data_IF_188143719056
#
_entry.id   IF_188143719056
#
_cell.length_a   1.000
_cell.length_b   1.000
_cell.length_c   1.000
_cell.angle_alpha   90.00
_cell.angle_beta   90.00
_cell.angle_gamma   90.00
#
_symmetry.space_group_name_H-M   'P 1'
#
loop_
_entity.id
_entity.type
_entity.pdbx_description
1 polymer ?
#
# COMPACT_ATOMS: atom_id res chain seq x y z
N UNK A 1 4.83 26.34 2.75
CA UNK A 1 5.98 26.08 3.60
C UNK A 1 6.36 25.05 4.09
N UNK A 2 7.00 23.97 3.73
CA UNK A 2 7.40 22.29 4.23
C UNK A 2 8.11 22.53 5.33
N UNK A 3 8.45 22.74 6.20
CA UNK A 3 9.49 23.13 7.43
C UNK A 3 9.22 21.88 8.25
N UNK A 4 8.40 21.41 8.72
CA UNK A 4 7.80 20.72 9.85
C UNK A 4 9.10 18.85 10.23
N UNK A 5 8.89 18.29 8.56
CA UNK A 5 8.87 16.84 8.49
C UNK A 5 10.61 17.23 7.86
N UNK A 6 10.74 17.95 7.20
CA UNK A 6 12.10 18.30 6.67
C UNK A 6 13.70 18.64 7.99
N UNK A 7 12.70 19.27 8.92
CA UNK A 7 13.92 19.67 10.26
C UNK A 7 13.90 18.27 10.98
N UNK A 8 13.36 17.55 10.89
CA UNK A 8 13.21 16.15 11.49
C UNK A 8 14.84 15.56 10.96
N UNK A 9 14.94 15.64 9.81
CA UNK A 9 16.48 14.85 9.03
C UNK A 9 17.39 15.57 9.62
N UNK A 10 17.63 16.22 10.53
CA UNK A 10 18.78 17.67 10.74
C UNK A 10 19.25 17.34 12.19
N UNK A 11 18.28 16.70 12.61
CA UNK A 11 18.07 17.01 14.47
C UNK A 11 18.74 15.30 15.26
N UNK A 12 18.70 13.93 14.60
CA UNK A 12 19.25 13.00 15.09
C UNK A 12 19.79 11.98 13.80
N UNK A 13 20.87 11.97 14.02
CA UNK A 13 21.72 10.49 13.56
C UNK A 13 20.72 9.40 13.40
N UNK A 14 20.02 8.85 14.26
CA UNK A 14 18.89 7.66 13.94
C UNK A 14 18.11 7.91 13.02
N UNK A 15 17.43 9.31 12.88
CA UNK A 15 16.66 9.54 11.77
C UNK A 15 17.34 9.81 10.51
N UNK A 16 18.14 10.28 10.39
CA UNK A 16 19.08 10.61 9.67
C UNK A 16 19.44 9.28 8.60
N UNK A 17 20.16 8.63 9.11
CA UNK A 17 20.54 6.80 8.77
C UNK A 17 19.61 6.49 8.12
N UNK A 18 17.86 6.52 8.76
CA UNK A 18 17.02 5.80 7.84
C UNK A 18 16.39 6.68 6.53
N UNK A 19 17.02 7.80 6.35
CA UNK A 19 16.39 8.93 5.40
C UNK A 19 17.68 9.20 4.19
N UNK A 20 18.50 8.74 4.63
CA UNK A 20 19.67 8.98 3.95
C UNK A 20 19.62 8.90 2.38
N UNK A 21 18.85 8.22 1.60
CA UNK A 21 18.88 8.04 -0.13
C UNK A 21 18.31 8.71 -1.03
N UNK A 22 17.58 9.80 -0.17
CA UNK A 22 16.61 10.45 -1.27
C UNK A 22 16.98 12.15 -1.59
N UNK A 23 18.18 11.83 -2.30
CA UNK A 23 18.05 13.68 -2.94
C UNK A 23 17.69 13.25 -4.66
N UNK A 24 16.87 14.44 -4.63
CA UNK A 24 16.59 15.18 -5.92
C UNK A 24 14.93 15.48 -6.33
N UNK A 25 14.48 16.37 -6.01
CA UNK A 25 13.04 16.94 -6.20
C UNK A 25 13.16 18.55 -7.23
N UNK A 26 12.95 18.92 -7.88
CA UNK A 26 11.96 20.11 -8.21
C UNK A 26 10.76 20.57 -7.53
N UNK A 27 9.74 21.52 -7.51
CA UNK A 27 8.72 21.74 -6.65
C UNK A 27 7.42 21.17 -7.94
N UNK A 28 6.30 21.01 -6.76
CA UNK A 28 5.19 20.70 -7.41
C UNK A 28 4.24 21.69 -7.47
N UNK A 29 3.35 21.52 -8.75
CA UNK A 29 2.68 22.30 -8.62
C UNK A 29 1.02 21.95 -8.56
N UNK A 30 0.41 22.34 -7.43
CA UNK A 30 -0.81 21.60 -6.79
C UNK A 30 -1.63 23.23 -6.43
N UNK A 31 -2.35 24.01 -7.57
CA UNK A 31 -3.40 24.95 -7.39
C UNK A 31 -3.91 25.10 -8.54
N UNK A 32 -5.27 24.95 -8.47
CA UNK A 32 -6.43 25.10 -9.16
C UNK A 32 -6.56 23.99 -9.88
N UNK A 33 -7.65 22.98 -9.98
CA UNK A 33 -8.88 22.77 -10.70
C UNK A 33 -9.67 22.27 -9.82
N UNK A 34 -11.34 23.66 -9.51
CA UNK A 34 -11.65 23.01 -9.10
C UNK A 34 -12.81 21.56 -9.69
N UNK A 35 -13.13 20.40 -9.33
CA UNK A 35 -13.76 19.52 -9.82
C UNK A 35 -15.17 19.61 -9.82
N UNK A 36 -15.39 20.19 -11.42
CA UNK A 36 -17.04 19.99 -12.15
C UNK A 36 -17.75 18.82 -11.81
N UNK A 37 -19.11 18.34 -10.73
CA UNK A 37 -19.69 17.36 -10.72
C UNK A 37 -19.87 17.07 -12.62
N UNK A 38 -19.45 15.52 -13.03
CA UNK A 38 -19.88 14.81 -14.17
C UNK A 38 -21.17 14.02 -13.62
N UNK A 39 -22.15 14.32 -14.33
CA UNK A 39 -23.54 14.07 -14.03
C UNK A 39 -23.57 12.16 -14.13
N UNK A 40 -24.79 12.06 -13.58
CA UNK A 40 -25.21 10.09 -13.61
C UNK A 40 -25.08 9.66 -15.45
N UNK A 41 -24.43 8.81 -15.34
CA UNK A 41 -24.69 7.34 -16.49
C UNK A 41 -24.79 6.44 -15.66
N UNK A 42 -25.61 5.99 -15.85
CA UNK A 42 -26.12 4.49 -15.74
C UNK A 42 -25.44 3.48 -16.80
N UNK A 43 -24.88 2.92 -16.60
CA UNK A 43 -24.49 2.37 -17.76
C UNK A 43 -24.16 0.57 -17.32
N UNK A 44 -25.44 0.05 -17.90
CA UNK A 44 -25.48 -1.39 -17.77
C UNK A 44 -24.10 -2.33 -18.02
N UNK A 45 -23.57 -2.98 -17.55
CA UNK A 45 -22.56 -3.65 -18.67
C UNK A 45 -22.87 -4.40 -19.27
N UNK A 46 -23.25 -4.95 -20.85
CA UNK A 46 -23.26 -5.99 -21.13
C UNK A 46 -22.25 -6.99 -20.92
N UNK A 47 -22.99 -8.25 -21.01
CA UNK A 47 -22.64 -9.40 -20.40
C UNK A 47 -21.27 -9.69 -22.06
N UNK A 48 -20.05 -9.92 -22.05
CA UNK A 48 -19.00 -10.09 -22.81
C UNK A 48 -18.62 -11.43 -22.51
N UNK A 49 -19.39 -12.65 -23.63
CA UNK A 49 -18.61 -13.51 -24.05
C UNK A 49 -18.07 -13.10 -25.35
N UNK A 50 -16.68 -13.16 -25.66
CA UNK A 50 -16.29 -13.14 -26.49
C UNK A 50 -15.35 -14.75 -26.85
N UNK A 51 -15.28 -14.79 -28.37
CA UNK A 51 -15.13 -16.09 -28.77
C UNK A 51 -13.38 -15.79 -28.74
N UNK A 52 -13.00 -16.68 -28.22
CA UNK A 52 -11.37 -17.06 -27.70
C UNK A 52 -11.40 -18.02 -26.64
N UNK A 53 -12.00 -18.95 -26.34
CA UNK A 53 -12.25 -19.56 -25.14
C UNK A 53 -10.80 -20.08 -24.73
N UNK A 54 -10.22 -18.81 -23.66
CA UNK A 54 -9.64 -19.35 -22.55
C UNK A 54 -10.18 -20.43 -21.74
N UNK A 55 -10.07 -21.56 -21.95
CA UNK A 55 -10.75 -22.83 -21.09
C UNK A 55 -10.63 -22.23 -19.79
N UNK A 56 -11.88 -22.29 -19.17
CA UNK A 56 -12.59 -21.69 -17.98
C UNK A 56 -11.23 -22.08 -16.66
N UNK A 57 -10.89 -21.08 -16.81
CA UNK A 57 -9.49 -21.07 -15.40
C UNK A 57 -9.37 -21.92 -14.51
N UNK A 58 -8.70 -23.49 -15.01
CA UNK A 58 -9.26 -24.87 -13.80
C UNK A 58 -9.15 -23.94 -12.25
N UNK A 59 -10.16 -23.80 -11.52
CA UNK A 59 -10.17 -23.17 -10.35
C UNK A 59 -9.50 -24.01 -9.23
N UNK A 60 -8.20 -24.26 -9.66
CA UNK A 60 -7.12 -24.97 -8.94
C UNK A 60 -6.44 -24.98 -7.28
N UNK A 61 -7.56 -23.41 -7.25
CA UNK A 61 -7.60 -23.85 -5.63
C UNK A 61 -8.73 -24.09 -4.47
N UNK A 62 -9.73 -23.96 -5.66
CA UNK A 62 -10.91 -25.15 -4.84
C UNK A 62 -10.80 -26.42 -4.67
N UNK A 63 -10.02 -26.98 -5.40
CA UNK A 63 -9.70 -28.47 -5.65
C UNK A 63 -8.38 -28.92 -4.88
N UNK A 64 -7.70 -28.29 -4.46
CA UNK A 64 -6.11 -28.41 -3.96
C UNK A 64 -5.87 -27.21 -3.05
N UNK A 65 -6.74 -27.11 -1.37
CA UNK A 65 -6.36 -25.73 -0.83
C UNK A 65 -5.23 -25.83 -0.05
N UNK A 66 -4.27 -27.07 0.12
CA UNK A 66 -3.33 -27.15 0.63
C UNK A 66 -2.35 -26.92 0.02
N UNK A 67 -2.55 -26.37 -1.15
CA UNK A 67 -1.51 -26.28 -2.18
C UNK A 67 -0.50 -25.11 -1.40
N UNK A 68 0.52 -25.17 -1.05
CA UNK A 68 1.78 -24.19 -1.28
C UNK A 68 1.85 -23.13 -2.19
N UNK A 69 2.54 -21.75 -1.49
CA UNK A 69 2.82 -20.31 -2.54
C UNK A 69 3.62 -20.75 -3.82
N UNK A 70 4.39 -21.99 -3.83
CA UNK A 70 5.47 -22.50 -4.40
C UNK A 70 4.75 -23.34 -5.71
N UNK A 71 3.89 -23.91 -4.98
CA UNK A 71 2.97 -25.03 -5.88
C UNK A 71 2.30 -24.01 -6.60
N UNK A 72 1.15 -23.32 -5.97
CA UNK A 72 0.69 -22.13 -7.13
C UNK A 72 1.65 -21.34 -7.93
N UNK A 73 2.16 -20.38 -7.78
CA UNK A 73 3.15 -20.21 -8.48
C UNK A 73 3.96 -20.70 -9.70
N UNK A 74 3.93 -21.73 -9.51
CA UNK A 74 4.28 -22.65 -10.51
C UNK A 74 3.00 -23.07 -11.78
N UNK A 75 1.90 -23.25 -11.21
CA UNK A 75 0.78 -23.25 -11.72
C UNK A 75 0.44 -21.84 -12.21
N UNK A 76 0.53 -20.88 -11.47
CA UNK A 76 -0.17 -19.20 -12.13
C UNK A 76 0.76 -19.00 -13.53
N UNK A 77 1.94 -19.46 -13.44
CA UNK A 77 3.24 -19.11 -14.41
C UNK A 77 2.73 -20.08 -15.47
N UNK A 78 2.61 -21.40 -15.07
CA UNK A 78 2.16 -22.10 -16.30
C UNK A 78 1.38 -21.90 -17.03
N UNK A 79 -0.25 -21.21 -16.45
CA UNK A 79 -1.23 -20.66 -17.45
C UNK A 79 -1.00 -19.84 -18.02
N UNK A 80 0.27 -18.44 -17.35
CA UNK A 80 0.44 -17.69 -18.06
C UNK A 80 0.90 -17.95 -19.37
N UNK A 81 1.93 -18.70 -19.57
CA UNK A 81 2.66 -19.26 -20.76
C UNK A 81 1.52 -19.78 -21.79
N UNK A 82 1.14 -20.89 -21.34
CA UNK A 82 0.30 -21.99 -22.17
C UNK A 82 -0.80 -21.42 -22.98
N UNK A 83 -1.89 -20.15 -21.66
CA UNK A 83 -2.99 -19.77 -22.04
C UNK A 83 -3.37 -18.31 -21.91
N UNK A 84 -2.04 -17.61 -21.48
CA UNK A 84 -2.34 -16.04 -21.15
C UNK A 84 -2.78 -15.57 -20.20
N UNK A 85 -2.66 -14.41 -20.07
CA UNK A 85 -2.91 -13.84 -18.74
C UNK A 85 -3.65 -14.26 -17.83
N UNK A 86 -3.67 -14.33 -16.63
CA UNK A 86 -3.97 -14.70 -15.46
C UNK A 86 -5.08 -14.16 -14.50
N UNK A 87 -6.34 -14.45 -14.70
CA UNK A 87 -7.20 -13.90 -14.02
C UNK A 87 -7.09 -12.95 -12.85
N UNK A 88 -7.65 -11.95 -12.39
CA UNK A 88 -6.93 -11.37 -11.00
C UNK A 88 -7.24 -12.19 -9.51
N UNK A 89 -8.24 -13.00 -9.45
CA UNK A 89 -8.89 -14.05 -8.35
C UNK A 89 -7.43 -15.21 -8.61
N UNK A 90 -7.26 -15.64 -9.50
CA UNK A 90 -5.95 -16.53 -9.53
C UNK A 90 -4.96 -15.35 -8.28
N UNK A 91 -4.50 -14.33 -9.13
CA UNK A 91 -3.76 -13.33 -8.05
C UNK A 91 -3.99 -13.45 -6.89
N UNK A 92 -4.99 -13.15 -6.38
CA UNK A 92 -5.51 -12.86 -5.34
C UNK A 92 -5.43 -14.25 -4.19
N UNK A 93 -5.32 -15.01 -4.67
CA UNK A 93 -5.31 -16.40 -4.39
C UNK A 93 -3.60 -17.13 -4.14
N UNK A 94 -2.72 -16.60 -4.99
CA UNK A 94 -1.46 -16.73 -5.34
C UNK A 94 -0.68 -15.56 -3.72
N UNK A 95 -1.35 -14.77 -3.48
CA UNK A 95 -0.91 -13.83 -2.14
C UNK A 95 -1.32 -14.29 -1.21
N UNK A 96 -2.74 -14.70 -1.05
CA UNK A 96 -3.53 -15.61 0.48
C UNK A 96 -2.38 -16.79 0.60
N UNK A 97 -1.46 -17.12 -0.04
CA UNK A 97 -0.99 -18.85 0.18
C UNK A 97 0.75 -18.19 1.10
N UNK A 98 1.09 -17.16 0.75
CA UNK A 98 2.20 -16.25 1.50
C UNK A 98 2.04 -16.59 2.84
N UNK A 99 3.40 -17.33 3.20
CA UNK A 99 3.97 -18.08 5.00
C UNK A 99 4.96 -17.15 5.16
N UNK A 100 5.88 -17.08 3.91
CA UNK A 100 6.87 -16.29 4.41
C UNK A 100 7.76 -15.24 3.43
N UNK A 101 8.80 -14.69 3.37
CA UNK A 101 9.28 -13.85 2.44
C UNK A 101 9.90 -14.26 1.35
N UNK A 102 10.63 -15.55 1.21
CA UNK A 102 10.03 -15.91 0.07
C UNK A 102 9.84 -16.25 -1.13
N UNK A 103 8.22 -16.71 -0.61
CA UNK A 103 7.21 -16.86 -1.08
C UNK A 103 6.61 -15.85 -1.54
N UNK A 104 6.70 -14.65 -0.81
CA UNK A 104 6.19 -13.19 -1.53
C UNK A 104 6.88 -12.89 -2.61
N UNK A 105 8.51 -12.75 -2.66
CA UNK A 105 8.94 -13.27 -3.80
C UNK A 105 8.73 -13.60 -4.75
N UNK A 106 8.75 -14.85 -4.83
CA UNK A 106 7.75 -15.85 -5.82
C UNK A 106 6.73 -14.97 -6.48
N UNK A 107 6.09 -14.66 -5.65
CA UNK A 107 4.61 -14.44 -5.74
C UNK A 107 4.21 -13.42 -6.54
N UNK A 108 5.38 -12.24 -5.80
CA UNK A 108 5.22 -10.87 -6.86
C UNK A 108 6.44 -11.15 -7.90
N UNK A 109 7.30 -11.91 -8.45
CA UNK A 109 7.69 -12.22 -9.45
C UNK A 109 6.83 -13.08 -10.87
N UNK A 110 6.01 -13.44 -10.19
CA UNK A 110 4.69 -14.28 -11.19
C UNK A 110 3.59 -13.01 -11.34
N UNK A 111 3.29 -12.17 -10.34
CA UNK A 111 2.46 -11.51 -10.95
C UNK A 111 3.07 -9.70 -11.85
N UNK A 112 4.40 -9.73 -11.21
CA UNK A 112 5.42 -8.88 -12.32
C UNK A 112 5.18 -9.58 -14.18
N UNK A 113 5.11 -11.16 -13.92
CA UNK A 113 4.88 -11.67 -15.49
C UNK A 113 3.77 -11.96 -15.83
N UNK A 114 2.87 -12.09 -15.11
CA UNK A 114 1.25 -11.74 -15.15
C UNK A 114 1.25 -10.07 -15.68
N UNK A 115 1.54 -9.14 -15.28
CA UNK A 115 1.34 -8.08 -15.74
C UNK A 115 2.15 -7.60 -16.90
N UNK A 116 3.11 -8.06 -17.46
CA UNK A 116 3.85 -8.20 -18.43
C UNK A 116 3.08 -8.45 -19.92
N UNK A 117 2.59 -10.07 -19.45
CA UNK A 117 1.68 -10.83 -20.52
C UNK A 117 0.31 -9.96 -20.82
N UNK A 118 -0.40 -9.05 -19.56
CA UNK A 118 -1.34 -8.57 -19.71
C UNK A 118 -1.52 -7.43 -20.77
N UNK A 119 0.00 -6.76 -20.82
CA UNK A 119 0.28 -5.92 -21.03
C UNK A 119 0.65 -6.01 -23.22
N UNK A 120 0.79 -7.49 -23.56
CA UNK A 120 1.55 -8.02 -24.45
C UNK A 120 0.13 -8.46 -25.35
N UNK A 121 -1.04 -8.48 -24.14
CA UNK A 121 -2.28 -8.88 -24.89
C UNK A 121 -3.53 -7.94 -24.83
N UNK A 122 -3.19 -6.44 -24.91
CA UNK A 122 -3.96 -5.19 -25.22
C UNK A 122 -4.60 -5.35 -23.96
N UNK A 123 -4.42 -5.73 -23.26
CA UNK A 123 -5.45 -5.83 -21.74
C UNK A 123 -4.69 -4.64 -20.47
N UNK A 124 -5.31 -3.59 -20.63
CA UNK A 124 -4.26 -2.03 -19.75
C UNK A 124 -5.20 -2.03 -18.87
N UNK A 125 -6.68 -2.91 -18.21
CA UNK A 125 -7.19 -2.70 -16.93
C UNK A 125 -5.68 -2.75 -15.41
N UNK A 126 -6.21 -2.19 -15.13
CA UNK A 126 -5.52 -1.76 -13.88
C UNK A 126 -6.01 -2.59 -12.82
N UNK A 127 -5.01 -3.44 -11.98
CA UNK A 127 -5.49 -4.44 -10.81
C UNK A 127 -6.33 -3.63 -9.76
N UNK A 128 -7.22 -4.17 -9.46
CA UNK A 128 -8.37 -3.83 -8.26
C UNK A 128 -7.54 -3.29 -7.41
N UNK A 129 -8.16 -2.67 -5.92
CA UNK A 129 -7.78 -2.51 -5.04
C UNK A 129 -7.46 -3.55 -3.98
N UNK A 130 -8.54 -4.57 -4.25
CA UNK A 130 -8.91 -5.87 -3.16
C UNK A 130 -7.24 -6.47 -3.59
N UNK A 131 -6.43 -6.59 -4.94
CA UNK A 131 -5.33 -6.88 -4.63
C UNK A 131 -4.37 -6.45 -4.09
N UNK A 132 -4.43 -5.22 -3.58
CA UNK A 132 -3.58 -4.68 -2.72
C UNK A 132 -4.00 -4.91 -1.56
N UNK A 133 -5.31 -5.13 -1.11
CA UNK A 133 -5.28 -5.54 0.42
C UNK A 133 -4.80 -6.70 0.19
N UNK A 134 -4.38 -7.86 -0.18
CA UNK A 134 -4.30 -9.16 -0.46
C UNK A 134 -2.56 -9.08 0.15
N UNK A 135 -1.76 -8.12 -0.94
CA UNK A 135 -0.29 -7.97 -1.01
C UNK A 135 0.02 -7.63 0.90
N UNK A 136 -1.00 -6.32 1.52
CA UNK A 136 -0.52 -5.70 2.43
C UNK A 136 -1.21 -7.14 3.19
N UNK A 137 -1.78 -7.86 3.39
CA UNK A 137 -1.71 -9.59 4.02
C UNK A 137 -1.14 -9.76 3.89
N UNK A 138 -0.73 -10.22 2.58
CA UNK A 138 0.99 -11.19 2.52
C UNK A 138 2.40 -10.44 3.13
N UNK A 139 2.11 -9.22 3.07
CA UNK A 139 3.44 -8.49 3.62
C UNK A 139 3.62 -8.72 4.94
N UNK A 140 2.17 -8.90 5.76
CA UNK A 140 1.89 -9.53 6.89
C UNK A 140 2.34 -10.63 7.50
N UNK A 141 1.72 -11.86 6.82
CA UNK A 141 1.97 -12.80 6.83
C UNK A 141 3.69 -13.58 6.43
N UNK A 142 4.26 -12.36 6.03
CA UNK A 142 5.78 -12.48 5.80
C UNK A 142 6.35 -11.96 7.23
N UNK A 143 5.83 -11.31 8.04
CA UNK A 143 6.46 -10.43 9.28
C UNK A 143 7.64 -10.35 9.06
N UNK A 144 8.54 -9.92 8.38
CA UNK A 144 9.72 -9.06 8.04
C UNK A 144 9.53 -7.51 8.05
N UNK A 145 9.46 -6.74 9.07
CA UNK A 145 9.50 -5.47 8.68
C UNK A 145 10.43 -4.76 7.83
N UNK A 146 11.81 -5.04 7.90
CA UNK A 146 13.17 -4.85 7.06
C UNK A 146 12.64 -4.84 5.73
N UNK A 147 11.93 -6.09 5.39
CA UNK A 147 11.53 -6.48 3.98
C UNK A 147 10.13 -5.81 3.16
N UNK A 148 9.16 -5.26 4.15
CA UNK A 148 7.87 -4.59 3.99
C UNK A 148 8.19 -3.70 2.63
N UNK A 149 8.99 -2.78 2.99
CA UNK A 149 9.58 -1.38 2.25
C UNK A 149 9.72 -1.90 0.87
N UNK A 150 10.98 -2.75 0.22
CA UNK A 150 11.22 -2.83 -0.75
C UNK A 150 10.48 -4.39 -1.21
N UNK A 151 9.44 -4.94 -0.66
CA UNK A 151 8.06 -5.60 -1.26
C UNK A 151 6.94 -4.86 -1.41
N UNK A 152 6.53 -4.25 -0.49
CA UNK A 152 5.67 -2.93 -0.99
C UNK A 152 5.97 -2.20 -2.62
N UNK A 153 6.95 -2.07 -2.39
CA UNK A 153 7.28 -1.20 -3.79
C UNK A 153 7.90 -2.03 -5.27
N UNK A 154 8.11 -3.16 -5.00
CA UNK A 154 8.11 -4.10 -5.90
C UNK A 154 6.37 -4.98 -6.42
N UNK A 155 5.96 -4.86 -5.28
CA UNK A 155 4.06 -4.79 -5.58
C UNK A 155 3.58 -4.25 -6.59
N UNK A 156 4.66 -2.53 -6.21
CA UNK A 156 3.50 -1.51 -6.65
C UNK A 156 4.03 -1.34 -8.23
N UNK A 157 5.34 -1.57 -8.09
CA UNK A 157 5.96 -1.64 -9.69
C UNK A 157 5.60 -2.55 -10.59
N UNK A 158 5.14 -3.92 -9.92
CA UNK A 158 4.08 -5.13 -10.42
C UNK A 158 2.75 -4.54 -11.18
N UNK A 159 2.36 -3.10 -10.87
CA UNK A 159 1.01 -2.35 -10.79
C UNK A 159 -0.09 -2.82 -9.84
N UNK A 160 0.37 -3.19 -8.82
CA UNK A 160 -0.84 -3.44 -7.60
C UNK A 160 -1.07 -2.16 -7.01
N UNK A 161 -1.71 -1.57 -6.79
CA UNK A 161 -2.61 -0.55 -6.34
C UNK A 161 -2.55 -0.69 -4.78
N UNK A 162 -2.06 0.11 -4.15
CA UNK A 162 -1.90 0.11 -2.61
C UNK A 162 -2.65 1.37 -2.10
N UNK A 163 -3.74 1.31 -1.59
CA UNK A 163 -4.61 2.31 -0.71
C UNK A 163 -4.74 2.50 0.76
N UNK A 164 -5.15 3.78 1.23
CA UNK A 164 -5.03 3.65 2.67
C UNK A 164 -5.51 2.69 3.46
N UNK A 165 -6.31 1.63 3.02
CA UNK A 165 -6.58 0.51 3.54
C UNK A 165 -5.26 0.01 3.96
N UNK A 166 -4.59 -0.37 2.86
CA UNK A 166 -3.48 -1.01 2.46
C UNK A 166 -2.40 -0.87 3.87
N UNK A 167 -2.99 0.55 3.51
CA UNK A 167 -1.30 0.94 4.29
C UNK A 167 -2.17 1.31 6.36
N UNK A 168 -2.80 1.69 6.71
CA UNK A 168 -3.88 1.37 7.95
C UNK A 168 -3.20 -0.15 8.20
N UNK A 169 -3.78 -0.77 7.96
CA UNK A 169 -2.72 -2.20 8.32
C UNK A 169 -1.61 -2.62 8.00
N UNK A 170 -0.79 -2.32 7.50
CA UNK A 170 0.97 -2.15 6.99
C UNK A 170 1.20 -1.47 9.15
N UNK A 171 1.21 -0.59 8.80
CA UNK A 171 1.24 0.75 10.27
C UNK A 171 0.77 0.47 11.41
N UNK A 172 -0.97 -0.52 11.56
CA UNK A 172 -1.26 -1.21 12.48
C UNK A 172 -0.13 -2.48 12.92
N UNK A 173 0.21 -3.00 12.06
CA UNK A 173 1.30 -4.47 12.34
C UNK A 173 2.40 -4.23 12.92
N UNK A 174 3.23 -3.31 11.68
CA UNK A 174 4.64 -2.86 12.04
C UNK A 174 4.88 -1.64 12.78
N UNK A 175 4.01 -1.07 13.64
CA UNK A 175 3.84 0.21 13.86
C UNK A 175 4.45 0.24 15.47
N UNK A 176 4.21 -1.23 16.04
CA UNK A 176 4.69 -1.40 17.22
C UNK A 176 6.41 -1.63 17.41
N UNK A 177 6.56 -0.48 18.73
CA UNK A 177 8.22 -0.46 19.41
C UNK A 177 9.23 0.34 18.50
N UNK A 178 10.47 0.86 18.80
CA UNK A 178 11.01 1.60 18.26
C UNK A 178 11.43 1.89 16.71
N UNK A 179 10.98 0.34 16.04
CA UNK A 179 11.46 0.41 14.79
C UNK A 179 9.65 0.82 14.04
N UNK A 180 8.87 0.57 14.72
CA UNK A 180 7.60 0.70 14.24
C UNK A 180 7.09 2.16 14.13
N UNK A 181 7.72 3.28 14.70
CA UNK A 181 7.68 4.63 14.77
C UNK A 181 7.99 4.98 13.39
N UNK A 182 9.52 4.64 13.02
CA UNK A 182 10.29 4.76 11.99
C UNK A 182 9.63 4.36 10.63
N UNK A 183 8.56 3.20 11.20
CA UNK A 183 7.72 2.51 9.83
C UNK A 183 6.39 3.31 9.30
N UNK A 184 6.10 3.76 10.75
CA UNK A 184 4.94 4.62 10.75
C UNK A 184 5.06 6.21 9.94
N UNK A 185 6.45 6.72 10.11
CA UNK A 185 6.91 8.11 9.74
C UNK A 185 7.20 7.50 7.96
N UNK A 186 7.84 6.64 7.76
CA UNK A 186 7.70 6.17 5.84
C UNK A 186 6.75 6.26 5.44
N UNK A 187 5.92 4.74 6.20
CA UNK A 187 4.34 5.42 5.27
C UNK A 187 3.59 6.14 5.16
N UNK A 188 3.65 7.38 5.58
CA UNK A 188 2.98 8.77 5.59
C UNK A 188 3.72 9.22 4.20
N UNK A 189 4.99 9.21 4.61
CA UNK A 189 6.10 9.98 3.22
C UNK A 189 5.40 9.20 2.04
N UNK A 190 5.50 8.02 2.05
CA UNK A 190 5.27 7.04 0.99
C UNK A 190 4.15 7.20 0.11
N UNK A 191 2.82 7.68 1.48
CA UNK A 191 2.06 7.81 0.58
C UNK A 191 1.57 9.21 0.06
N UNK A 192 2.19 10.24 0.71
CA UNK A 192 2.06 11.91 -0.29
C UNK A 192 2.79 11.72 -1.13
N UNK A 193 3.99 11.30 -1.04
CA UNK A 193 4.88 10.82 -2.73
C UNK A 193 3.70 10.04 -4.11
N UNK A 194 3.16 9.39 -3.78
CA UNK A 194 1.86 8.88 -4.16
C UNK A 194 0.63 9.35 -4.41
N UNK A 195 0.44 10.63 -4.04
CA UNK A 195 -0.83 11.35 -4.02
C UNK A 195 -1.70 10.66 -3.15
N UNK A 196 -1.39 9.73 -2.41
CA UNK A 196 -2.45 9.21 -1.39
C UNK A 196 -2.67 9.92 0.08
N UNK A 197 -3.66 11.01 0.44
CA UNK A 197 -3.96 11.32 1.49
C UNK A 197 -4.22 10.35 2.49
N UNK A 198 -3.55 10.22 3.92
CA UNK A 198 -4.02 9.99 5.03
C UNK A 198 -4.98 9.57 5.70
N UNK A 199 -5.96 8.64 5.66
CA UNK A 199 -7.06 8.59 6.55
C UNK A 199 -7.50 9.35 8.07
N UNK A 200 -7.89 9.63 8.60
CA UNK A 200 -8.39 10.14 9.94
C UNK A 200 -7.99 9.22 10.86
N UNK A 201 -8.29 7.61 10.43
CA UNK A 201 -7.43 6.89 11.69
C UNK A 201 -5.20 6.87 11.74
N UNK A 202 -5.00 7.37 10.25
CA UNK A 202 -3.87 6.83 10.36
C UNK A 202 -3.05 8.49 10.72
N UNK A 203 -3.77 9.85 10.32
CA UNK A 203 -3.61 11.20 11.27
C UNK A 203 -3.59 10.76 12.78
N UNK A 204 -4.52 10.09 13.56
CA UNK A 204 -4.44 10.04 14.75
C UNK A 204 -3.01 9.04 15.33
N UNK A 205 -2.65 8.18 14.55
CA UNK A 205 -1.21 6.82 14.86
C UNK A 205 -0.05 7.49 14.61
N UNK A 206 -0.06 8.73 13.53
CA UNK A 206 1.11 9.79 12.99
C UNK A 206 1.04 10.79 14.19
N UNK A 207 0.15 11.59 14.72
CA UNK A 207 0.48 12.09 15.89
C UNK A 207 0.65 11.48 17.20
N UNK A 208 0.03 10.32 17.31
CA UNK A 208 0.24 9.37 19.18
C UNK A 208 1.66 9.30 18.41
N UNK A 209 2.15 8.76 17.66
CA UNK A 209 3.77 7.97 17.63
C UNK A 209 4.62 9.57 17.31
N UNK A 210 4.21 10.75 17.21
CA UNK A 210 5.43 11.52 17.06
C UNK A 210 5.32 12.44 18.74
N UNK A 211 4.33 12.30 19.50
CA UNK A 211 3.86 12.69 21.01
C UNK A 211 4.83 11.72 21.63
N UNK A 212 4.59 10.34 21.44
CA UNK A 212 5.78 9.13 21.62
C UNK A 212 7.33 9.38 22.23
N UNK A 213 7.28 10.27 21.07
CA UNK A 213 8.55 10.76 20.62
C UNK A 213 9.06 11.67 21.30
N UNK A 214 8.06 12.48 22.17
CA UNK A 214 8.49 13.82 22.97
C UNK A 214 8.26 14.81 21.76
N UNK A 215 7.87 14.80 20.72
CA UNK A 215 7.71 15.88 19.29
C UNK A 215 6.55 16.12 19.30
N UNK A 216 5.91 16.80 20.39
CA UNK A 216 4.38 17.56 20.65
C UNK A 216 4.46 18.67 19.67
N UNK A 217 5.51 19.73 19.44
CA UNK A 217 5.46 20.66 18.51
C UNK A 217 5.30 20.11 16.98
N UNK A 218 5.73 18.92 16.57
CA UNK A 218 5.69 18.58 14.88
C UNK A 218 4.38 17.55 15.39
N UNK A 219 3.88 17.56 15.94
CA UNK A 219 2.62 16.76 16.42
C UNK A 219 1.40 17.35 16.04
N UNK A 220 1.58 18.72 16.48
CA UNK A 220 0.63 19.86 16.61
C UNK A 220 0.83 20.06 14.95
N UNK A 221 1.56 21.02 14.55
CA UNK A 221 2.14 21.10 13.37
C UNK A 221 1.11 20.55 12.54
N UNK A 222 1.39 18.78 12.40
CA UNK A 222 0.73 18.06 11.45
C UNK A 222 -0.83 17.71 11.64
N UNK A 223 -0.98 18.11 13.09
CA UNK A 223 -2.38 17.82 13.68
C UNK A 223 -3.51 19.31 13.20
N UNK A 224 -2.89 20.44 12.82
CA UNK A 224 -3.63 21.84 11.67
C UNK A 224 -3.44 21.11 10.38
N UNK A 225 -2.64 20.70 9.96
CA UNK A 225 -2.21 20.74 8.06
C UNK A 225 -3.53 19.47 8.03
N UNK A 226 -3.51 18.50 9.05
CA UNK A 226 -4.79 17.24 8.62
C UNK A 226 -6.23 18.43 8.74
N UNK A 227 -6.15 19.21 9.33
CA UNK A 227 -7.92 19.98 10.03
C UNK A 227 -8.34 20.79 8.57
N UNK A 228 -6.57 21.42 8.23
CA UNK A 228 -6.58 22.76 7.06
C UNK A 228 -6.81 21.88 5.46
N UNK A 229 -6.53 20.25 5.83
CA UNK A 229 -6.93 19.37 4.91
C UNK A 229 -8.65 18.76 4.62
N UNK A 230 -9.15 19.05 5.59
CA UNK A 230 -10.53 18.56 5.98
C UNK A 230 -10.81 17.19 6.32
N UNK A 231 -9.52 16.73 7.30
CA UNK A 231 -9.22 15.88 7.80
C UNK A 231 -9.64 16.01 9.43
N UNK A 232 -10.56 15.76 9.90
CA UNK A 232 -11.08 15.77 11.53
C UNK A 232 -10.33 15.11 12.03
N UNK A 233 -9.65 15.28 13.14
CA UNK A 233 -8.73 14.74 13.84
C UNK A 233 -9.90 13.75 15.27
N UNK A 234 -9.21 13.03 15.64
CA UNK A 234 -10.23 11.89 16.28
C UNK A 234 -10.20 12.65 18.28
N UNK A 235 -10.97 13.07 18.45
CA UNK A 235 -11.07 13.45 20.65
C UNK A 235 -9.66 13.03 21.13
N UNK A 236 -9.31 11.82 20.60
CA UNK A 236 -8.12 11.18 21.49
C UNK A 236 -6.96 11.70 21.08
N UNK A 237 -6.77 11.96 19.22
CA UNK A 237 -5.89 12.69 19.13
C UNK A 237 -5.37 14.36 19.56
N UNK A 238 -6.41 14.95 19.48
CA UNK A 238 -6.34 16.16 21.07
C UNK A 238 -6.11 16.63 22.03
N UNK A 239 -6.69 15.36 23.08
CA UNK A 239 -6.08 14.97 24.03
C UNK A 239 -4.29 14.56 24.33
N UNK A 240 -4.34 13.96 23.29
CA UNK A 240 -2.66 12.98 23.70
C UNK A 240 -2.10 14.82 22.98
N UNK A 241 -1.96 15.39 22.43
CA UNK A 241 -1.30 16.91 22.16
C UNK A 241 -1.40 17.62 23.28
N UNK A 242 -2.51 17.87 24.07
CA UNK A 242 -2.64 19.03 25.74
C UNK A 242 -1.89 17.73 26.65
N UNK A 243 -1.52 16.28 26.38
CA UNK A 243 -1.01 15.84 27.49
C UNK A 243 -1.47 15.24 28.44
N UNK A 244 -3.15 15.56 28.36
CA UNK A 244 -4.02 14.79 29.14
C UNK A 244 -4.28 13.10 28.74
N UNK A 245 -3.45 12.33 27.85
CA UNK A 245 -3.13 10.96 27.72
C UNK A 245 -1.82 10.58 28.46
N UNK A 246 -1.97 10.07 29.73
CA UNK A 246 -1.06 9.78 30.67
C UNK A 246 0.23 8.51 29.51
N UNK A 247 1.02 8.39 29.56
CA UNK A 247 1.77 7.71 28.92
C UNK A 247 1.41 6.40 29.27
#
# INVERSE_FOLDING_TARGET
MLRTLKDLRAIEPRVASVLGFLSAQPPAPWQSQALRPLASSTFAGPGYDQPGGTPPAQEWWKDEPELTATQACRRVNRHTQDYGPPRELQLRELLSRVRDSNDLERCLKAITLARQRRASFGQHQHFSPQLGACLAQALIAADTIQLVRPMLSKGIAAGIPVSNTSYLRLMKHFGRGSDGTAFVLWCHDHMLQRNVMPSRPMAWLMIAKLCELGRTDIAAGLAREYEENGIQLAPSARRILNGELGQ
#
